data_IF_391809396841
#
_entry.id   IF_391809396841
#
_cell.length_a   1.000
_cell.length_b   1.000
_cell.length_c   1.000
_cell.angle_alpha   90.00
_cell.angle_beta   90.00
_cell.angle_gamma   90.00
#
_symmetry.space_group_name_H-M   'P 1'
#
loop_
_entity.id
_entity.type
_entity.pdbx_description
1 polymer ?
#
# COMPACT_ATOMS: atom_id res chain seq x y z
N UNK A 1 -30.35 3.32 3.83
CA UNK A 1 -28.68 2.88 4.38
C UNK A 1 -27.67 3.83 3.28
N UNK A 2 -27.01 4.80 3.41
CA UNK A 2 -25.79 5.50 2.92
C UNK A 2 -25.31 4.54 1.95
N UNK A 3 -25.34 4.86 0.63
CA UNK A 3 -24.38 4.51 0.09
C UNK A 3 -22.37 4.68 0.59
N UNK A 4 -22.20 4.08 0.96
CA UNK A 4 -20.39 3.76 0.81
C UNK A 4 -20.05 4.70 -0.50
N UNK A 5 -18.93 5.49 -0.73
CA UNK A 5 -18.23 5.80 -1.36
C UNK A 5 -17.56 4.98 -1.84
N UNK A 6 -17.51 4.48 -3.12
CA UNK A 6 -16.76 3.27 -3.79
C UNK A 6 -15.32 4.08 -3.80
N UNK A 7 -14.29 2.88 -3.49
CA UNK A 7 -13.03 2.74 -3.55
C UNK A 7 -12.42 3.46 -4.90
N UNK A 8 -11.27 4.29 -5.12
CA UNK A 8 -10.84 4.41 -6.79
C UNK A 8 -10.53 3.06 -7.07
N UNK A 9 -10.54 3.23 -8.15
CA UNK A 9 -10.28 2.04 -9.09
C UNK A 9 -11.26 0.57 -8.57
N UNK A 10 -12.10 0.73 -8.05
CA UNK A 10 -13.42 -0.30 -7.54
C UNK A 10 -13.46 -1.39 -6.84
N UNK A 11 -12.16 -1.08 -6.43
CA UNK A 11 -11.53 -2.09 -5.56
C UNK A 11 -10.78 -1.48 -3.93
N UNK A 12 -11.05 -1.71 -2.99
CA UNK A 12 -10.13 -1.58 -1.59
C UNK A 12 -8.97 -2.65 -2.07
N UNK A 13 -7.85 -2.40 -2.09
CA UNK A 13 -6.38 -2.58 -1.71
C UNK A 13 -6.50 -3.17 -0.22
N UNK A 14 -5.98 -4.10 0.08
CA UNK A 14 -5.23 -4.38 1.14
C UNK A 14 -4.29 -5.33 1.50
N UNK A 15 -2.94 -5.22 1.40
CA UNK A 15 -1.66 -5.87 1.60
C UNK A 15 -1.31 -6.03 3.06
N UNK A 16 -1.84 -5.78 3.56
CA UNK A 16 -1.69 -6.34 5.57
C UNK A 16 -1.53 -7.47 5.63
N UNK A 17 -0.11 -8.01 6.35
CA UNK A 17 0.07 -9.39 6.06
C UNK A 17 0.52 -10.03 7.65
N UNK A 18 0.54 -11.29 7.85
CA UNK A 18 1.34 -11.68 9.15
C UNK A 18 2.52 -12.64 8.73
N UNK A 19 2.86 -12.40 7.30
CA UNK A 19 4.18 -13.44 6.89
C UNK A 19 5.38 -13.34 7.69
N UNK A 20 6.24 -13.86 8.26
CA UNK A 20 7.20 -13.78 8.88
C UNK A 20 8.71 -13.22 8.20
N UNK A 21 9.02 -11.62 8.05
CA UNK A 21 10.03 -11.10 7.16
C UNK A 21 11.31 -11.92 7.26
N UNK A 22 11.83 -12.48 8.87
CA UNK A 22 12.54 -12.79 9.15
C UNK A 22 13.84 -13.97 7.82
N UNK A 23 14.92 -13.53 7.93
CA UNK A 23 15.65 -14.07 7.23
C UNK A 23 16.12 -13.51 5.48
N UNK A 24 15.08 -12.18 5.39
CA UNK A 24 14.73 -11.55 4.04
C UNK A 24 15.82 -10.07 4.49
N UNK A 25 16.34 -9.67 3.05
CA UNK A 25 16.82 -8.68 2.75
C UNK A 25 16.19 -7.67 3.45
N UNK A 26 16.83 -6.77 4.26
CA UNK A 26 16.22 -5.57 4.41
C UNK A 26 16.90 -4.38 4.10
N UNK A 27 16.50 -3.17 4.02
CA UNK A 27 16.25 -1.71 3.52
C UNK A 27 16.01 -0.72 4.94
N UNK A 28 16.24 0.14 5.41
CA UNK A 28 16.05 0.94 6.18
C UNK A 28 15.13 2.54 5.48
N UNK A 29 13.80 2.77 5.50
CA UNK A 29 13.94 3.79 5.05
C UNK A 29 13.33 5.22 5.84
N UNK A 30 13.06 6.04 5.54
CA UNK A 30 12.48 6.98 6.48
C UNK A 30 10.79 7.34 6.81
N UNK A 31 11.04 7.73 7.94
CA UNK A 31 9.57 7.94 8.14
C UNK A 31 8.38 7.99 7.29
N UNK A 32 8.41 9.44 6.39
CA UNK A 32 7.86 9.70 5.16
C UNK A 32 7.32 8.15 4.22
N UNK A 33 8.46 7.63 3.89
CA UNK A 33 8.55 6.64 3.28
C UNK A 33 7.76 5.50 4.01
N UNK A 34 7.75 5.22 5.04
CA UNK A 34 6.91 4.39 5.83
C UNK A 34 5.64 4.43 6.10
N UNK A 35 5.28 5.83 5.82
CA UNK A 35 3.80 6.45 6.07
C UNK A 35 3.07 5.93 4.65
N UNK A 36 4.00 6.41 3.24
CA UNK A 36 3.58 5.48 2.06
C UNK A 36 3.38 4.18 2.04
N UNK A 37 3.96 3.39 2.82
CA UNK A 37 4.26 2.08 2.51
C UNK A 37 2.50 1.67 3.37
N UNK A 38 2.75 2.48 4.38
CA UNK A 38 1.34 1.78 5.25
C UNK A 38 0.02 2.37 4.41
N UNK A 39 0.07 3.75 3.97
CA UNK A 39 -1.06 4.19 2.84
C UNK A 39 -1.40 3.21 1.75
N UNK A 40 -0.12 2.63 1.12
CA UNK A 40 -0.34 1.20 0.13
C UNK A 40 -1.17 0.20 0.70
N UNK A 41 -0.63 0.22 2.16
CA UNK A 41 -0.71 -1.46 2.66
C UNK A 41 -2.22 -1.55 3.03
N UNK A 42 -3.02 -0.33 3.44
CA UNK A 42 -4.09 -0.09 4.23
C UNK A 42 -5.35 0.00 3.08
N UNK A 43 -4.48 0.27 1.74
CA UNK A 43 -5.61 0.82 0.61
C UNK A 43 -5.98 2.40 0.51
N UNK A 44 -5.49 3.46 1.18
CA UNK A 44 -5.81 4.92 0.96
C UNK A 44 -5.67 4.58 -0.34
N UNK A 45 -3.97 4.05 -0.35
CA UNK A 45 -3.72 4.70 -2.15
C UNK A 45 -4.33 3.89 -3.34
N UNK A 46 -5.35 3.39 -3.12
CA UNK A 46 -6.31 2.18 -4.33
C UNK A 46 -6.55 3.16 -5.26
N UNK A 47 -5.70 2.54 -6.60
CA UNK A 47 -5.20 0.82 -7.17
C UNK A 47 -4.10 0.87 -6.89
N UNK A 48 -3.33 1.90 -6.43
CA UNK A 48 -1.55 0.83 -6.39
C UNK A 48 -1.66 -0.43 -5.46
N UNK A 49 -0.46 -1.05 -5.50
CA UNK A 49 -0.55 -2.10 -5.16
C UNK A 49 0.99 -1.98 -4.36
N UNK A 50 1.48 -1.11 -4.62
CA UNK A 50 3.05 -1.15 -4.77
C UNK A 50 3.97 0.10 -4.96
N UNK A 51 5.19 0.26 -4.85
CA UNK A 51 5.56 1.55 -5.64
C UNK A 51 5.22 1.69 -6.89
N UNK A 52 5.52 3.38 -7.86
CA UNK A 52 5.59 3.28 -8.86
C UNK A 52 7.14 2.85 -9.78
N UNK A 53 6.77 2.08 -11.08
CA UNK A 53 8.18 2.06 -11.65
C UNK A 53 8.57 3.28 -12.55
N UNK A 54 9.65 3.37 -12.76
CA UNK A 54 10.37 4.48 -13.55
C UNK A 54 9.42 4.48 -14.99
N UNK A 55 8.99 3.73 -16.03
CA UNK A 55 7.78 3.91 -16.54
C UNK A 55 6.51 4.77 -16.07
N UNK A 56 6.14 4.60 -14.91
CA UNK A 56 5.05 5.48 -14.51
C UNK A 56 4.80 6.44 -13.68
N UNK A 57 6.61 7.30 -14.03
CA UNK A 57 6.89 8.46 -13.36
C UNK A 57 7.02 9.86 -14.31
#
# INVERSE_FOLDING_TARGET
>A
MSESIKPHGGKLVNRITKADPSGLFSITITEDLANDVENIADGIFSPLEGFLGKKRL
#
